data_IF_031863804713
#
_entry.id   IF_031863804713
#
_cell.length_a   1.000
_cell.length_b   1.000
_cell.length_c   1.000
_cell.angle_alpha   90.00
_cell.angle_beta   90.00
_cell.angle_gamma   90.00
#
_symmetry.space_group_name_H-M   'P 1'
#
loop_
_entity.id
_entity.type
_entity.pdbx_description
1 polymer ?
#
# COMPACT_ATOMS: atom_id res chain seq x y z
N UNK A 1 18.07 9.70 12.10
CA UNK A 1 17.87 9.77 10.90
C UNK A 1 18.07 8.58 10.56
N UNK A 2 19.17 7.52 11.29
CA UNK A 2 19.90 6.43 10.68
C UNK A 2 19.16 5.39 10.09
N UNK A 3 17.74 5.21 10.59
CA UNK A 3 16.59 4.53 9.81
C UNK A 3 16.47 4.85 8.37
N UNK A 4 16.19 5.93 7.84
CA UNK A 4 16.30 5.90 6.62
C UNK A 4 16.88 5.61 5.28
N UNK A 5 18.05 6.47 5.52
CA UNK A 5 19.35 5.71 5.29
C UNK A 5 19.30 3.99 5.10
N UNK A 6 19.17 3.16 5.81
CA UNK A 6 19.41 2.14 6.25
C UNK A 6 18.12 1.41 5.39
N UNK A 7 17.35 2.16 4.86
CA UNK A 7 16.02 1.69 4.25
C UNK A 7 16.39 1.73 2.89
N UNK A 8 17.28 2.87 2.29
CA UNK A 8 18.12 2.94 1.08
C UNK A 8 19.16 1.87 0.70
N UNK A 9 19.62 1.70 1.52
CA UNK A 9 20.89 0.99 1.39
C UNK A 9 20.64 -0.60 1.64
N UNK A 10 18.99 -1.34 1.49
CA UNK A 10 18.73 -2.50 1.43
C UNK A 10 18.87 -2.89 0.17
N UNK A 11 19.40 -3.96 -0.25
CA UNK A 11 19.74 -4.75 -1.13
C UNK A 11 17.95 -5.69 -1.40
N UNK A 12 16.73 -4.67 -1.85
CA UNK A 12 15.49 -5.43 -1.45
C UNK A 12 14.88 -3.68 -2.27
N UNK A 13 14.09 -4.21 -3.39
CA UNK A 13 13.11 -3.24 -4.05
C UNK A 13 13.55 -1.89 -3.36
N UNK A 14 14.18 -1.01 -3.45
CA UNK A 14 14.99 0.36 -3.33
C UNK A 14 13.99 1.19 -2.91
N UNK A 15 13.61 2.08 -2.14
CA UNK A 15 12.48 3.43 -1.83
C UNK A 15 11.84 3.56 -2.75
N UNK A 16 12.73 4.03 -4.22
CA UNK A 16 11.63 4.25 -5.40
C UNK A 16 10.67 3.44 -5.91
N UNK A 17 11.63 1.69 -5.69
CA UNK A 17 10.31 0.99 -6.18
C UNK A 17 8.97 0.60 -5.21
N UNK A 18 9.62 0.79 -3.79
CA UNK A 18 8.12 0.95 -2.96
C UNK A 18 7.62 2.07 -3.24
N UNK A 19 7.53 3.01 -3.55
CA UNK A 19 6.71 4.37 -3.95
C UNK A 19 5.88 3.76 -4.92
N UNK A 20 6.83 3.36 -6.07
CA UNK A 20 6.29 2.93 -7.01
C UNK A 20 4.66 1.92 -7.34
N UNK A 21 5.68 0.83 -6.09
CA UNK A 21 4.54 -0.12 -5.87
C UNK A 21 3.11 0.51 -5.07
N UNK A 22 3.26 1.44 -4.70
CA UNK A 22 2.46 2.32 -3.34
C UNK A 22 1.72 2.88 -4.39
N UNK A 23 2.08 3.93 -5.60
CA UNK A 23 1.30 4.47 -6.22
C UNK A 23 0.10 3.30 -7.42
N UNK A 24 0.90 2.40 -7.91
CA UNK A 24 0.40 1.23 -8.47
C UNK A 24 -0.77 1.25 -7.69
N UNK A 25 -0.39 0.56 -6.83
CA UNK A 25 -1.57 -0.23 -5.20
C UNK A 25 -2.71 0.89 -4.97
N UNK A 26 -2.48 1.89 -5.05
CA UNK A 26 -3.57 2.88 -4.76
C UNK A 26 -4.50 3.11 -5.84
N UNK A 27 -3.84 3.38 -6.88
CA UNK A 27 -4.72 3.49 -8.02
C UNK A 27 -5.58 2.06 -8.38
N UNK A 28 -5.08 1.11 -8.38
CA UNK A 28 -5.49 -0.12 -8.40
C UNK A 28 -6.60 -0.30 -7.36
N UNK A 29 -6.73 0.00 -6.29
CA UNK A 29 -7.53 0.13 -5.30
C UNK A 29 -8.56 0.56 -4.95
N UNK A 30 -8.59 2.16 -5.41
CA UNK A 30 -9.57 2.97 -5.94
C UNK A 30 -10.24 2.81 -6.85
N UNK A 31 -9.88 1.84 -7.84
CA UNK A 31 -10.95 0.87 -9.11
C UNK A 31 -11.58 -0.15 -8.52
N UNK A 32 -10.83 -0.25 -7.65
CA UNK A 32 -11.77 -1.58 -7.03
C UNK A 32 -12.97 -1.64 -6.04
N UNK A 33 -12.61 -0.48 -5.19
CA UNK A 33 -13.59 -0.16 -4.38
C UNK A 33 -14.48 1.18 -4.90
N UNK A 34 -14.80 1.32 -6.12
CA UNK A 34 -15.40 2.38 -7.00
C UNK A 34 -15.51 3.73 -6.28
N UNK A 35 -14.17 4.27 -6.03
CA UNK A 35 -14.01 5.29 -5.31
C UNK A 35 -13.59 6.50 -6.26
N UNK A 36 -14.00 8.06 -6.00
CA UNK A 36 -13.17 8.99 -6.84
C UNK A 36 -12.48 9.54 -5.59
N UNK A 37 -10.78 9.33 -5.78
CA UNK A 37 -9.97 10.14 -5.05
C UNK A 37 -9.19 10.68 -6.13
N UNK A 38 -8.27 12.00 -6.09
CA UNK A 38 -7.27 12.37 -6.62
C UNK A 38 -6.03 11.55 -6.65
N UNK A 39 -5.19 11.80 -7.65
CA UNK A 39 -3.48 10.66 -7.54
C UNK A 39 -3.25 11.19 -6.06
N UNK A 40 -2.53 12.15 -5.32
CA UNK A 40 -2.18 12.65 -4.56
C UNK A 40 -3.01 11.71 -3.00
N UNK A 41 -4.18 11.28 -3.35
CA UNK A 41 -4.74 10.65 -2.13
C UNK A 41 -4.28 9.08 -2.41
N UNK A 42 -5.02 8.95 -3.71
CA UNK A 42 -3.87 7.48 -4.23
C UNK A 42 -2.86 7.02 -3.85
N UNK A 43 -1.52 7.97 -3.61
CA UNK A 43 -0.09 7.71 -3.89
C UNK A 43 -0.10 7.57 -2.60
N UNK A 44 -0.91 8.35 -1.61
CA UNK A 44 -1.11 8.21 0.09
C UNK A 44 -1.41 7.67 0.52
N UNK A 45 -2.87 6.67 0.15
CA UNK A 45 -3.43 5.45 0.31
C UNK A 45 -2.34 4.91 0.27
N UNK A 46 -1.77 4.43 -1.16
CA UNK A 46 -0.86 3.53 -1.62
C UNK A 46 0.41 3.07 -0.77
N UNK A 47 0.72 4.14 -0.48
CA UNK A 47 2.18 4.17 0.47
C UNK A 47 1.29 3.56 1.91
N UNK A 48 0.55 4.46 2.48
CA UNK A 48 -0.18 3.67 3.69
C UNK A 48 -0.72 2.27 3.64
N UNK A 49 -1.32 1.86 2.35
CA UNK A 49 -1.23 0.38 2.31
C UNK A 49 0.01 -0.62 2.37
N UNK A 50 1.24 -0.21 1.60
CA UNK A 50 1.88 -0.87 1.87
C UNK A 50 2.48 -1.23 3.05
N UNK A 51 2.19 -0.64 3.95
CA UNK A 51 2.55 -0.65 5.57
C UNK A 51 1.54 -1.80 5.99
N UNK A 52 0.10 -1.54 6.17
CA UNK A 52 -0.71 -2.17 6.40
C UNK A 52 -1.28 -3.45 6.16
N UNK A 53 -0.58 -3.50 4.56
CA UNK A 53 -0.86 -5.16 3.79
C UNK A 53 0.74 -5.83 4.16
N UNK A 54 1.76 -5.09 4.41
CA UNK A 54 2.63 -6.05 5.20
C UNK A 54 2.66 -6.83 6.51
N UNK A 55 2.05 -5.64 7.35
CA UNK A 55 1.58 -6.19 8.44
C UNK A 55 0.44 -7.54 8.63
N UNK A 56 -0.41 -7.33 8.12
CA UNK A 56 -1.75 -8.32 7.53
C UNK A 56 -0.83 -9.40 7.63
N UNK A 57 0.01 -9.36 5.99
CA UNK A 57 0.67 -10.55 5.50
C UNK A 57 1.58 -11.22 6.84
N UNK A 58 2.26 -9.80 7.66
CA UNK A 58 3.19 -10.60 8.84
C UNK A 58 2.27 -11.42 10.13
N UNK A 59 1.16 -11.01 10.24
CA UNK A 59 0.40 -11.87 11.37
C UNK A 59 -0.52 -13.00 10.14
N UNK A 60 -0.54 -12.99 9.40
CA UNK A 60 -1.14 -14.14 8.63
C UNK A 60 -0.19 -15.06 8.23
N UNK A 61 1.05 -14.76 8.86
CA UNK A 61 2.10 -15.68 8.24
C UNK A 61 2.54 -15.91 6.68
N UNK A 62 1.86 -15.09 6.22
CA UNK A 62 2.09 -15.27 4.14
C UNK A 62 3.71 -14.59 4.18
N UNK A 63 4.34 -15.10 3.97
CA UNK A 63 5.89 -14.55 3.26
C UNK A 63 5.15 -13.54 2.12
N UNK A 64 5.71 -12.00 2.43
CA UNK A 64 6.05 -11.32 1.11
C UNK A 64 7.09 -10.97 0.63
N UNK A 65 7.30 -11.47 -0.52
CA UNK A 65 9.01 -11.26 -1.23
C UNK A 65 8.47 -11.35 -2.46
N UNK A 66 9.33 -10.98 -3.80
CA UNK A 66 9.16 -10.63 -4.96
C UNK A 66 7.85 -8.99 -5.31
N UNK A 67 7.94 -8.33 -6.37
CA UNK A 67 6.99 -7.41 -6.79
C UNK A 67 6.09 -7.84 -6.98
N UNK A 68 5.45 -8.92 -7.26
CA UNK A 68 3.92 -9.31 -7.20
C UNK A 68 3.73 -9.91 -6.06
N UNK A 69 3.58 -10.20 -5.40
CA UNK A 69 3.50 -10.41 -3.31
C UNK A 69 3.55 -8.85 -2.64
N UNK A 70 4.19 -8.16 -3.16
CA UNK A 70 4.29 -6.91 -2.00
C UNK A 70 3.30 -5.79 -2.79
N UNK A 71 3.59 -6.16 -4.05
CA UNK A 71 2.01 -5.34 -4.96
C UNK A 71 0.94 -5.53 -4.59
N UNK A 72 0.27 -6.95 -4.80
CA UNK A 72 -0.91 -7.44 -4.05
C UNK A 72 -1.11 -7.10 -2.58
N UNK A 73 -0.08 -7.40 -1.38
CA UNK A 73 -0.14 -7.10 -0.30
C UNK A 73 -0.33 -5.36 0.02
N UNK A 74 0.49 -4.98 -0.84
CA UNK A 74 0.15 -3.33 -0.65
C UNK A 74 -1.56 -2.80 -1.32
N UNK A 75 -1.57 -3.71 -2.34
CA UNK A 75 -3.71 -3.44 -2.81
C UNK A 75 -4.14 -3.78 -1.85
N UNK A 76 -4.14 -4.84 -1.67
CA UNK A 76 -4.97 -5.40 -0.29
C UNK A 76 -5.10 -4.83 0.69
N UNK A 77 -3.67 -3.86 1.27
CA UNK A 77 -3.53 -3.18 2.50
C UNK A 77 -4.56 -1.46 2.17
N UNK A 78 -4.14 -1.15 1.04
CA UNK A 78 -4.69 -0.09 0.25
C UNK A 78 -6.36 0.06 0.31
N UNK A 79 -7.01 -1.68 -0.13
CA UNK A 79 -8.32 -1.73 -0.34
C UNK A 79 -8.89 -1.60 1.02
N UNK A 80 -8.00 -1.87 2.16
CA UNK A 80 -8.70 -1.93 3.49
C UNK A 80 -8.68 -0.51 4.32
N UNK A 81 -7.75 -0.12 4.06
CA UNK A 81 -7.81 1.99 3.91
C UNK A 81 -9.23 2.55 3.63
N UNK A 82 -9.37 2.48 2.30
CA UNK A 82 -10.42 3.04 0.98
C UNK A 82 -11.84 2.43 2.10
N UNK A 83 -11.92 1.18 2.18
CA UNK A 83 -13.13 0.62 2.91
C UNK A 83 -13.34 1.51 4.64
N UNK A 84 -12.33 1.34 5.27
CA UNK A 84 -12.46 1.91 6.12
C UNK A 84 -13.00 3.56 6.29
N UNK A 85 -12.19 4.13 5.41
CA UNK A 85 -12.47 5.62 4.93
C UNK A 85 -13.88 5.95 4.56
N UNK A 86 -14.68 5.06 3.49
CA UNK A 86 -15.98 5.11 3.10
C UNK A 86 -16.58 5.06 3.78
N UNK A 87 -16.83 3.45 4.48
CA UNK A 87 -17.38 3.21 5.83
C UNK A 87 -17.58 4.18 6.95
N UNK A 88 -16.07 5.23 7.18
CA UNK A 88 -16.06 6.38 8.22
C UNK A 88 -16.75 7.86 7.59
N UNK A 89 -17.05 7.85 6.47
CA UNK A 89 -17.66 8.79 5.41
C UNK A 89 -19.31 8.63 5.83
N UNK A 90 -19.66 7.66 5.84
CA UNK A 90 -20.80 7.47 5.59
C UNK A 90 -21.99 7.06 3.89
N UNK A 91 -20.61 7.08 3.48
CA UNK A 91 -20.93 6.89 1.91
C UNK A 91 -20.95 5.14 1.46
N UNK A 92 -22.63 4.38 1.87
CA UNK A 92 -22.72 3.63 1.21
C UNK A 92 -22.54 3.76 -0.07
#
# INVERSE_FOLDING_TARGET
>A
MESFAATMAQPGYGFFMTLLIGLIAGWIAERLTSSDHGLFTNMLVGVAGSFVGAKIAELLEVPVFGFWRTLTAAVAGAIVIIVIWNAARGRR
#
